data_IF_687291097897
#
_entry.id   IF_687291097897
#
_cell.length_a   1.000
_cell.length_b   1.000
_cell.length_c   1.000
_cell.angle_alpha   90.00
_cell.angle_beta   90.00
_cell.angle_gamma   90.00
#
_symmetry.space_group_name_H-M   'P 1'
#
loop_
_entity.id
_entity.type
_entity.pdbx_description
1 polymer ?
#
# COMPACT_ATOMS: atom_id res chain seq x y z
N UNK A 1 -10.64 0.36 10.56
CA UNK A 1 -10.32 1.26 9.44
C UNK A 1 -12.30 1.83 9.12
N UNK A 2 -12.47 3.01 8.57
CA UNK A 2 -13.76 3.41 8.19
C UNK A 2 -14.34 2.52 7.60
N UNK A 3 -16.05 1.74 7.60
CA UNK A 3 -16.33 1.46 6.55
C UNK A 3 -16.60 2.29 5.30
N UNK A 4 -16.90 2.29 3.97
CA UNK A 4 -17.12 2.74 2.69
C UNK A 4 -18.17 4.33 3.00
N UNK A 5 -19.39 4.20 4.28
CA UNK A 5 -20.10 5.02 3.96
C UNK A 5 -19.61 5.99 5.06
N UNK A 6 -18.56 5.90 5.80
CA UNK A 6 -17.70 6.88 6.64
C UNK A 6 -16.61 7.58 5.73
N UNK A 7 -16.11 6.93 4.85
CA UNK A 7 -14.82 7.51 3.41
C UNK A 7 -15.28 8.46 3.27
N UNK A 8 -17.00 8.55 2.98
CA UNK A 8 -17.70 9.60 2.03
C UNK A 8 -17.22 11.10 2.66
N UNK A 9 -18.07 10.86 3.95
CA UNK A 9 -17.88 12.03 5.29
C UNK A 9 -16.37 12.41 5.34
N UNK A 10 -15.58 11.66 5.51
CA UNK A 10 -14.15 12.26 5.60
C UNK A 10 -13.26 12.63 4.64
N UNK A 11 -13.49 12.12 3.69
CA UNK A 11 -13.24 12.62 2.10
C UNK A 11 -13.56 14.19 1.96
N UNK A 12 -14.94 14.42 2.27
CA UNK A 12 -15.00 15.73 2.04
C UNK A 12 -14.55 16.66 3.26
N UNK A 13 -14.67 16.12 4.28
CA UNK A 13 -13.94 16.83 5.23
C UNK A 13 -12.87 17.14 4.92
N UNK A 14 -11.73 15.97 4.64
CA UNK A 14 -10.76 16.46 4.33
C UNK A 14 -10.27 17.44 3.18
N UNK A 15 -11.05 17.27 2.20
CA UNK A 15 -11.12 18.34 1.13
C UNK A 15 -11.17 19.88 1.42
N UNK A 16 -12.19 19.81 1.69
CA UNK A 16 -12.35 21.15 2.43
C UNK A 16 -11.21 21.78 3.40
N UNK A 17 -10.84 21.05 4.27
CA UNK A 17 -9.52 21.18 5.03
C UNK A 17 -8.07 21.50 4.22
N UNK A 18 -8.41 20.99 3.05
CA UNK A 18 -6.94 21.30 2.42
C UNK A 18 -6.30 20.41 2.37
N UNK A 19 -6.60 19.51 3.37
CA UNK A 19 -5.56 18.54 3.64
C UNK A 19 -4.73 17.40 2.27
N UNK A 20 -6.03 17.00 1.11
CA UNK A 20 -5.53 16.74 0.16
C UNK A 20 -5.38 17.67 -0.67
N UNK A 21 -4.75 18.94 -0.76
CA UNK A 21 -3.83 19.77 -1.73
C UNK A 21 -2.39 20.02 -0.76
N UNK A 22 -2.50 19.55 0.57
CA UNK A 22 -1.36 19.72 1.39
C UNK A 22 -0.53 18.39 1.13
N UNK A 23 -1.23 17.38 0.58
CA UNK A 23 -0.15 16.06 -0.07
C UNK A 23 0.57 16.32 -1.14
N UNK A 24 0.43 17.70 -1.99
CA UNK A 24 1.16 17.90 -3.34
C UNK A 24 1.83 18.97 -3.17
N UNK A 25 1.47 19.90 -1.88
CA UNK A 25 2.82 20.81 -1.37
C UNK A 25 3.70 19.83 -0.59
N UNK A 26 3.20 18.64 0.21
CA UNK A 26 4.56 17.95 0.75
C UNK A 26 5.13 17.50 -0.24
N UNK A 27 4.94 17.39 -1.32
CA UNK A 27 5.53 16.12 -2.32
C UNK A 27 6.29 17.20 -3.43
N UNK A 28 6.25 18.73 -3.35
CA UNK A 28 6.90 19.80 -3.99
C UNK A 28 7.94 19.50 -4.25
N UNK A 29 8.42 19.23 -3.02
CA UNK A 29 9.97 19.71 -2.52
C UNK A 29 11.25 18.28 -2.64
N UNK A 30 10.28 17.21 -3.23
CA UNK A 30 10.90 16.27 -3.48
C UNK A 30 11.97 16.40 -5.24
N UNK A 31 12.76 15.42 -4.56
CA UNK A 31 14.06 15.94 -5.71
C UNK A 31 13.53 15.26 -7.24
N UNK A 32 13.28 16.14 -8.40
CA UNK A 32 13.13 15.37 -9.50
C UNK A 32 13.78 14.52 -10.17
N UNK A 33 14.00 13.56 -10.14
CA UNK A 33 14.83 12.31 -11.44
C UNK A 33 14.16 11.81 -12.20
N UNK A 34 14.81 11.31 -12.85
CA UNK A 34 13.51 10.32 -14.22
C UNK A 34 13.21 9.06 -13.80
N UNK A 35 12.61 8.77 -13.76
CA UNK A 35 11.76 7.41 -13.94
C UNK A 35 11.52 6.35 -15.18
N UNK A 36 12.61 5.45 -15.34
CA UNK A 36 12.10 4.45 -16.43
C UNK A 36 11.57 3.77 -16.62
N UNK A 37 9.99 4.38 -15.89
CA UNK A 37 8.42 3.20 -15.87
C UNK A 37 9.05 1.49 -16.19
N UNK A 38 9.71 1.56 -14.96
CA UNK A 38 10.46 -0.58 -15.23
C UNK A 38 9.45 -0.96 -14.47
N UNK A 39 8.15 -0.63 -13.29
CA UNK A 39 7.29 -0.89 -12.78
C UNK A 39 8.04 -1.76 -11.54
N UNK A 40 9.26 -1.94 -11.30
CA UNK A 40 10.41 -2.07 -10.17
C UNK A 40 9.80 -1.74 -8.59
N UNK A 41 9.08 -0.25 -8.87
CA UNK A 41 8.55 -0.24 -7.40
C UNK A 41 7.12 -0.92 -7.15
N UNK A 42 6.94 -1.74 -8.26
CA UNK A 42 5.35 -2.30 -7.52
C UNK A 42 5.49 -3.57 -7.22
N UNK A 43 7.16 -4.21 -6.78
CA UNK A 43 6.97 -5.15 -6.30
C UNK A 43 6.52 -5.72 -5.03
N UNK A 44 6.18 -4.35 -4.01
CA UNK A 44 5.26 -4.59 -2.99
C UNK A 44 4.02 -3.52 -3.07
N UNK A 45 3.19 -3.42 -2.42
CA UNK A 45 1.88 -2.31 -2.29
C UNK A 45 2.76 -1.27 -1.56
N UNK A 46 2.47 0.04 -1.68
CA UNK A 46 3.30 1.11 -0.62
C UNK A 46 2.56 0.77 0.48
N UNK A 47 2.83 1.56 2.29
CA UNK A 47 2.48 1.89 2.96
C UNK A 47 1.89 3.12 2.65
N UNK A 48 0.66 3.77 2.66
CA UNK A 48 0.32 4.92 3.21
C UNK A 48 -0.19 5.32 4.03
N UNK A 49 -0.41 6.63 4.69
CA UNK A 49 -1.28 7.67 5.41
C UNK A 49 -2.64 7.15 4.87
N UNK A 50 -3.65 7.29 6.37
CA UNK A 50 -5.23 7.76 5.29
C UNK A 50 -5.37 8.64 4.71
N UNK A 51 -4.66 10.00 4.78
CA UNK A 51 -4.69 10.63 3.79
C UNK A 51 -4.57 10.50 2.53
N UNK A 52 -3.25 9.81 2.13
CA UNK A 52 -2.91 9.52 1.15
C UNK A 52 -4.22 8.52 0.39
N UNK A 53 -4.75 7.41 1.30
CA UNK A 53 -5.24 6.61 1.03
C UNK A 53 -7.52 7.66 0.63
N UNK A 54 -7.04 8.45 0.85
CA UNK A 54 -8.49 8.94 0.45
C UNK A 54 -8.31 9.66 -0.52
N UNK A 55 -7.18 10.29 -1.17
CA UNK A 55 -6.84 10.83 -2.30
C UNK A 55 -7.10 9.70 -3.29
N UNK A 56 -6.12 8.23 -3.24
CA UNK A 56 -6.64 7.23 -4.17
C UNK A 56 -7.97 6.59 -4.32
N UNK A 57 -8.62 6.74 -3.48
CA UNK A 57 -10.17 6.46 -3.61
C UNK A 57 -10.73 7.09 -4.22
N UNK A 58 -10.52 8.45 -3.96
CA UNK A 58 -11.26 9.58 -4.58
C UNK A 58 -11.14 9.15 -6.41
N UNK A 59 -9.64 8.98 -6.67
CA UNK A 59 -9.24 8.96 -7.89
C UNK A 59 -9.74 7.70 -8.33
N UNK A 60 -9.78 6.11 -7.84
CA UNK A 60 -10.02 5.29 -8.41
C UNK A 60 -11.42 5.29 -8.21
N UNK A 61 -12.37 6.21 -7.63
CA UNK A 61 -13.92 6.53 -8.39
C UNK A 61 -14.39 6.59 -9.04
N UNK A 62 -13.23 7.73 -9.83
CA UNK A 62 -13.47 8.24 -10.87
C UNK A 62 -13.13 7.21 -12.34
N UNK A 63 -12.65 6.23 -11.47
CA UNK A 63 -11.99 5.20 -12.79
C UNK A 63 -13.30 4.80 -13.94
N UNK A 64 -13.10 3.92 -14.84
CA UNK A 64 -13.73 2.85 -15.55
C UNK A 64 -14.41 1.82 -14.74
N UNK A 65 -15.64 1.33 -14.77
CA UNK A 65 -15.98 0.47 -13.77
C UNK A 65 -15.25 -1.13 -13.86
N UNK A 66 -14.64 -1.08 -15.30
CA UNK A 66 -13.55 -2.25 -15.67
C UNK A 66 -12.78 -2.28 -14.70
N UNK A 67 -12.01 -1.10 -14.57
CA UNK A 67 -10.62 -0.38 -13.38
C UNK A 67 -11.10 -0.87 -12.14
N UNK A 68 -11.86 -0.09 -12.22
CA UNK A 68 -12.26 -0.22 -11.03
C UNK A 68 -12.29 -1.93 -10.60
N UNK A 69 -12.85 -2.95 -10.89
CA UNK A 69 -13.53 -4.20 -10.74
C UNK A 69 -11.66 -4.96 -10.94
N UNK A 70 -10.75 -4.85 -11.96
CA UNK A 70 -9.65 -5.04 -12.06
C UNK A 70 -9.16 -5.17 -10.70
N UNK A 71 -8.76 -3.82 -10.22
CA UNK A 71 -7.99 -3.49 -9.29
C UNK A 71 -8.48 -3.85 -7.68
N UNK A 72 -10.01 -3.83 -7.64
CA UNK A 72 -10.56 -4.15 -6.37
C UNK A 72 -10.06 -5.92 -6.71
N UNK A 73 -10.23 -6.88 -7.19
CA UNK A 73 -9.76 -7.89 -7.14
C UNK A 73 -8.61 -8.40 -6.98
N UNK A 74 -7.66 -7.63 -7.86
CA UNK A 74 -5.96 -7.31 -7.15
C UNK A 74 -5.34 -7.10 -5.99
N UNK A 75 -6.52 -6.12 -5.30
CA UNK A 75 -6.72 -5.81 -3.89
C UNK A 75 -7.02 -6.72 -2.94
N UNK A 76 -7.99 -7.36 -3.09
CA UNK A 76 -8.46 -8.47 -2.26
C UNK A 76 -7.61 -9.89 -2.51
N UNK A 77 -6.58 -10.07 -3.48
CA UNK A 77 -5.70 -11.19 -3.80
C UNK A 77 -4.67 -10.69 -3.16
N UNK A 78 -4.09 -9.52 -3.35
CA UNK A 78 -2.97 -9.42 -2.46
C UNK A 78 -3.08 -9.15 -0.74
N UNK A 79 -3.95 -8.21 -0.35
CA UNK A 79 -4.86 -8.36 1.12
C UNK A 79 -4.97 -10.04 1.92
N UNK A 80 -4.88 -10.79 1.07
CA UNK A 80 -4.91 -12.11 1.86
C UNK A 80 -3.29 -12.91 1.39
N UNK A 81 -2.76 -12.88 0.24
CA UNK A 81 -1.99 -13.35 -0.11
C UNK A 81 -0.39 -12.86 0.18
N UNK A 82 -0.19 -11.62 0.26
CA UNK A 82 0.74 -10.75 0.29
C UNK A 82 2.43 -11.71 1.15
N UNK A 83 1.58 -12.54 2.00
CA UNK A 83 2.26 -13.39 2.83
C UNK A 83 2.44 -14.81 2.09
N UNK A 84 1.87 -15.56 1.19
CA UNK A 84 1.82 -16.75 0.94
C UNK A 84 1.84 -17.07 -0.34
N UNK A 85 1.85 -15.65 -1.35
CA UNK A 85 1.99 -15.90 -2.78
C UNK A 85 3.60 -15.36 -3.11
N UNK A 86 4.41 -15.78 -3.40
CA UNK A 86 5.60 -14.52 -3.36
C UNK A 86 5.88 -14.00 -5.02
N UNK A 87 4.47 -14.10 -6.08
CA UNK A 87 4.01 -13.76 -6.95
C UNK A 87 3.01 -12.46 -6.74
N UNK A 88 2.87 -12.15 -5.79
CA UNK A 88 1.96 -10.91 -5.41
C UNK A 88 2.92 -9.78 -6.38
N UNK A 89 1.84 -8.67 -6.83
CA UNK A 89 2.44 -7.39 -7.52
C UNK A 89 1.82 -6.43 -6.58
N UNK A 90 1.92 -5.34 -6.60
CA UNK A 90 1.26 -4.25 -6.53
C UNK A 90 -0.28 -4.15 -7.18
N UNK A 91 -1.49 -4.24 -6.58
CA UNK A 91 -2.58 -4.29 -7.02
C UNK A 91 -3.11 -2.90 -8.40
N UNK A 92 -2.27 -1.92 -8.61
CA UNK A 92 -1.92 -0.78 -9.43
C UNK A 92 -1.40 -0.76 -10.34
N UNK A 93 -0.71 -2.15 -10.13
CA UNK A 93 -0.17 -2.34 -11.45
C UNK A 93 -0.84 -2.93 -13.17
N UNK A 94 -0.76 -2.15 -13.51
CA UNK A 94 -1.54 -2.81 -15.01
C UNK A 94 -1.00 -3.69 -15.79
N UNK A 95 -1.77 -4.60 -16.63
CA UNK A 95 -1.05 -5.82 -17.15
C UNK A 95 -0.25 -4.61 -18.51
N UNK A 96 0.22 -3.56 -18.80
CA UNK A 96 0.81 -3.21 -19.59
C UNK A 96 2.26 -2.40 -18.69
N UNK A 97 2.16 -3.14 -17.34
CA UNK A 97 3.32 -2.51 -17.10
C UNK A 97 3.38 -0.86 -16.40
N UNK A 98 2.39 -0.94 -16.41
CA UNK A 98 2.57 0.88 -16.18
C UNK A 98 1.47 1.01 -14.48
N UNK A 99 1.73 2.03 -14.01
CA UNK A 99 1.16 2.51 -12.88
C UNK A 99 -0.78 3.01 -12.98
N UNK A 100 -1.68 2.59 -12.50
CA UNK A 100 -2.84 2.62 -12.53
C UNK A 100 -3.11 4.43 -11.77
N UNK A 101 -2.42 4.04 -10.67
CA UNK A 101 -2.27 5.48 -9.62
C UNK A 101 -1.30 6.50 -10.01
N UNK A 102 -1.14 6.52 -10.78
CA UNK A 102 0.74 7.21 -10.94
C UNK A 102 0.21 8.74 -10.99
N UNK A 103 -0.78 9.57 -10.57
CA UNK A 103 -1.05 11.18 -10.33
C UNK A 103 -0.99 10.85 -8.91
N UNK A 104 -1.75 9.71 -8.29
CA UNK A 104 -2.23 9.79 -6.75
C UNK A 104 -1.21 8.83 -5.76
N UNK A 105 0.09 8.54 -6.21
CA UNK A 105 0.67 7.63 -5.80
C UNK A 105 0.71 8.20 -4.47
N UNK A 106 1.32 7.28 -3.56
CA UNK A 106 1.76 7.75 -2.02
C UNK A 106 3.05 8.38 -2.11
N UNK A 107 3.27 8.36 -0.75
CA UNK A 107 4.91 8.97 -0.50
C UNK A 107 5.82 7.93 -0.76
N UNK A 108 5.56 6.65 -0.42
CA UNK A 108 6.86 5.90 -0.30
C UNK A 108 6.72 5.28 -1.83
N UNK A 109 6.10 5.15 -3.03
CA UNK A 109 6.32 5.51 -4.24
C UNK A 109 7.51 6.67 -4.79
N UNK A 110 6.69 7.70 -4.51
CA UNK A 110 7.62 8.57 -4.86
C UNK A 110 8.72 8.70 -4.33
N UNK A 111 9.40 8.39 -3.09
CA UNK A 111 10.34 8.09 -2.26
C UNK A 111 11.44 7.01 -2.86
N UNK A 112 10.77 5.59 -3.90
CA UNK A 112 11.31 4.72 -4.21
C UNK A 112 12.43 5.42 -5.53
N UNK A 113 13.66 5.15 -5.38
CA UNK A 113 14.94 5.78 -5.62
C UNK A 113 15.36 6.76 -5.88
N UNK A 114 14.73 7.31 -4.73
CA UNK A 114 15.29 8.56 -4.05
C UNK A 114 16.46 8.09 -3.10
N UNK A 115 16.63 7.33 -2.36
CA UNK A 115 17.23 6.56 -1.03
C UNK A 115 18.51 6.25 -1.75
N UNK A 116 19.62 7.05 -0.95
CA UNK A 116 21.14 6.48 -1.24
C UNK A 116 21.11 4.61 -1.31
N UNK A 117 21.93 3.90 -1.99
CA UNK A 117 22.07 2.37 -1.94
C UNK A 117 22.03 2.05 -0.56
N UNK A 118 22.65 2.32 0.22
CA UNK A 118 23.13 2.25 1.33
C UNK A 118 21.57 2.25 2.45
N UNK A 119 21.08 3.62 2.35
CA UNK A 119 20.22 3.56 3.21
C UNK A 119 18.54 2.94 3.21
N UNK A 120 18.99 2.64 1.54
CA UNK A 120 17.84 1.60 0.98
C UNK A 120 18.29 0.15 1.09
N UNK A 121 19.32 0.03 1.31
CA UNK A 121 19.55 -1.24 1.88
C UNK A 121 19.56 -1.53 3.33
N UNK A 122 19.49 -0.73 4.23
CA UNK A 122 19.42 -0.86 5.81
C UNK A 122 18.05 -1.15 5.75
N UNK A 123 16.87 -0.67 5.00
CA UNK A 123 15.70 -0.38 5.49
C UNK A 123 14.64 -1.94 4.82
N UNK A 124 16.06 -2.68 3.61
CA UNK A 124 15.57 -3.33 3.48
C UNK A 124 16.11 -4.91 3.98
N UNK A 125 16.98 -4.60 4.44
CA UNK A 125 17.33 -5.54 5.67
C UNK A 125 16.18 -5.73 6.90
N UNK A 126 15.49 -4.40 7.12
CA UNK A 126 14.87 -4.29 8.57
C UNK A 126 13.53 -4.60 7.88
N UNK A 127 13.06 -4.66 6.91
CA UNK A 127 12.02 -5.02 6.32
C UNK A 127 11.89 -6.38 6.37
N UNK A 128 13.09 -7.65 5.90
CA UNK A 128 12.97 -8.73 5.66
C UNK A 128 13.06 -9.19 7.14
N UNK A 129 13.64 -8.78 8.09
CA UNK A 129 13.90 -9.38 9.47
C UNK A 129 12.31 -8.84 10.18
N UNK A 130 11.43 -8.09 9.91
CA UNK A 130 10.52 -7.76 10.66
C UNK A 130 9.62 -9.16 9.71
N UNK A 131 9.58 -9.10 8.70
CA UNK A 131 8.57 -10.67 8.21
C UNK A 131 9.04 -12.06 8.12
N UNK A 132 10.26 -12.08 8.41
CA UNK A 132 10.80 -13.30 9.05
C UNK A 132 10.14 -13.14 10.32
N UNK A 133 9.61 -12.20 11.58
CA UNK A 133 9.12 -12.41 12.79
C UNK A 133 7.66 -12.67 11.99
N UNK A 134 7.27 -12.33 11.20
CA UNK A 134 5.84 -12.01 10.93
C UNK A 134 5.76 -13.71 10.79
N UNK A 135 6.36 -15.10 9.94
CA UNK A 135 6.92 -16.11 9.42
C UNK A 135 6.50 -16.83 10.62
N UNK A 136 7.28 -16.39 11.65
CA UNK A 136 7.51 -17.05 12.85
C UNK A 136 6.38 -17.44 13.83
N UNK A 137 5.52 -16.25 13.41
CA UNK A 137 4.32 -15.84 14.21
C UNK A 137 3.46 -16.74 13.74
N UNK A 138 3.14 -16.93 12.28
CA UNK A 138 2.36 -17.68 11.52
C UNK A 138 2.71 -19.49 11.97
N UNK A 139 3.66 -19.92 11.82
CA UNK A 139 4.01 -21.30 12.14
C UNK A 139 3.63 -21.50 13.49
N UNK A 140 4.08 -20.46 14.44
CA UNK A 140 4.07 -20.92 15.85
C UNK A 140 2.01 -21.02 16.17
N UNK A 141 1.46 -19.98 15.77
CA UNK A 141 0.08 -19.38 16.05
C UNK A 141 -0.63 -20.62 15.57
N UNK A 142 -0.67 -20.90 14.00
CA UNK A 142 -1.52 -21.66 12.97
C UNK A 142 -1.37 -22.66 12.88
N UNK A 143 -0.05 -23.23 12.66
CA UNK A 143 0.90 -23.85 12.33
C UNK A 143 1.18 -24.04 10.72
N UNK A 144 0.82 -22.93 10.14
CA UNK A 144 1.86 -22.62 8.66
C UNK A 144 2.87 -22.14 8.59
N UNK A 145 3.08 -22.59 7.25
CA UNK A 145 5.08 -22.65 6.49
C UNK A 145 4.42 -21.53 5.98
N UNK A 146 4.52 -20.10 5.42
CA UNK A 146 4.65 -19.43 4.65
C UNK A 146 6.05 -19.27 3.75
N UNK A 147 5.72 -19.46 2.29
CA UNK A 147 7.22 -19.59 1.54
C UNK A 147 8.76 -19.10 1.42
N UNK A 148 9.42 -19.46 1.67
CA UNK A 148 10.43 -18.42 1.85
C UNK A 148 10.79 -17.48 0.52
N UNK A 149 10.88 -17.54 -0.76
CA UNK A 149 10.80 -16.64 -1.93
C UNK A 149 10.04 -15.14 -1.39
N UNK A 150 8.94 -14.97 -0.19
CA UNK A 150 8.54 -13.82 0.18
C UNK A 150 9.78 -12.71 0.69
N UNK A 151 10.53 -13.52 1.06
CA UNK A 151 12.05 -12.56 1.89
C UNK A 151 13.16 -12.22 0.61
N UNK A 152 12.99 -12.59 -0.91
CA UNK A 152 13.43 -12.12 -1.46
C UNK A 152 13.77 -10.25 -1.12
N UNK A 153 14.93 -9.96 -1.33
CA UNK A 153 15.20 -8.68 -1.18
C UNK A 153 14.72 -7.67 -2.78
N UNK A 154 13.97 -6.83 -2.57
CA UNK A 154 13.13 -5.99 -3.97
C UNK A 154 14.47 -5.23 -4.09
N UNK A 155 14.22 -5.04 -5.71
CA UNK A 155 15.48 -4.71 -6.61
C UNK A 155 15.58 -2.50 -6.18
N UNK A 156 16.87 -2.66 -5.95
CA UNK A 156 17.31 -1.18 -5.86
C UNK A 156 16.64 -0.37 -7.15
N UNK A 157 16.68 0.70 -7.27
CA UNK A 157 16.21 1.45 -8.71
C UNK A 157 17.39 3.01 -8.04
N UNK A 158 18.25 2.82 -8.90
CA UNK A 158 18.93 3.86 -9.25
C UNK A 158 17.90 5.01 -10.45
N UNK A 159 17.12 6.06 -9.66
CA UNK A 159 16.65 6.86 -11.05
C UNK A 159 17.78 7.65 -11.22
N UNK A 160 18.00 8.45 -12.68
CA UNK A 160 18.90 8.62 -13.12
C UNK A 160 18.07 10.11 -13.37
N UNK A 161 19.37 11.29 -13.42
CA UNK A 161 19.25 13.10 -13.59
C UNK A 161 18.35 13.56 -13.32
N UNK A 162 18.56 14.83 -12.84
CA UNK A 162 18.10 15.50 -12.16
C UNK A 162 19.33 16.82 -11.73
N UNK A 163 18.64 18.28 -11.40
CA UNK A 163 19.75 19.11 -11.47
C UNK A 163 20.53 19.15 -9.90
N UNK A 164 19.98 18.72 -9.20
CA UNK A 164 20.55 18.22 -8.06
C UNK A 164 20.71 16.34 -7.75
N UNK A 165 21.76 15.89 -8.50
CA UNK A 165 21.84 14.73 -8.04
C UNK A 165 21.74 13.93 -6.47
N UNK A 166 21.12 14.82 -5.56
CA UNK A 166 20.71 15.02 -4.09
C UNK A 166 19.56 13.80 -3.65
N UNK A 167 20.08 12.52 -3.25
CA UNK A 167 19.21 11.59 -2.26
C UNK A 167 18.54 12.15 -1.55
N UNK A 168 17.52 11.29 -0.86
CA UNK A 168 16.60 12.41 0.11
C UNK A 168 17.02 11.23 1.72
N UNK A 169 17.62 11.84 2.39
CA UNK A 169 18.01 10.94 3.67
C UNK A 169 16.85 10.55 4.25
N UNK A 170 17.04 9.35 4.89
CA UNK A 170 16.04 8.82 6.02
C UNK A 170 15.65 10.18 6.66
N UNK A 171 15.99 10.76 7.52
CA UNK A 171 15.31 11.71 8.24
C UNK A 171 14.37 12.63 7.75
N UNK A 172 14.61 13.36 6.19
CA UNK A 172 13.82 13.98 5.84
C UNK A 172 12.67 13.17 4.90
N UNK A 173 13.06 11.58 4.80
CA UNK A 173 11.73 10.91 4.36
C UNK A 173 10.76 11.58 5.60
N UNK A 174 10.95 10.69 6.95
CA UNK A 174 10.67 10.38 7.99
C UNK A 174 9.84 11.91 8.64
N UNK A 175 10.25 13.19 8.16
CA UNK A 175 10.02 14.04 8.39
C UNK A 175 8.59 14.59 7.47
N UNK A 176 8.74 14.29 5.98
CA UNK A 176 7.70 14.41 5.25
C UNK A 176 6.78 13.49 6.02
N UNK A 177 7.25 12.17 6.09
CA UNK A 177 5.70 11.14 6.79
C UNK A 177 5.43 11.72 7.64
N UNK A 178 5.86 12.23 8.85
CA UNK A 178 5.63 12.88 9.73
C UNK A 178 4.50 13.98 9.51
N UNK A 179 4.73 14.50 8.94
CA UNK A 179 3.91 15.79 8.02
C UNK A 179 2.36 15.18 7.65
N UNK A 180 2.68 14.29 6.73
CA UNK A 180 1.57 13.57 6.24
C UNK A 180 0.65 13.05 7.58
N UNK A 181 1.09 12.27 8.54
CA UNK A 181 0.50 11.62 10.10
C UNK A 181 0.15 12.57 10.63
N UNK A 182 0.08 13.71 10.40
CA UNK A 182 -0.38 15.21 11.10
C UNK A 182 -1.54 15.35 10.12
N UNK A 183 -2.09 15.00 9.28
CA UNK A 183 -3.59 14.97 8.70
C UNK A 183 -4.15 13.85 9.06
N UNK A 184 -3.60 12.77 9.04
CA UNK A 184 -4.50 11.80 9.81
C UNK A 184 -5.19 12.29 11.09
N UNK A 185 -4.06 12.77 12.08
CA UNK A 185 -4.27 12.58 13.31
C UNK A 185 -5.56 13.92 13.38
N UNK A 186 -6.25 14.54 12.07
CA UNK A 186 -7.05 15.54 12.48
C UNK A 186 -8.70 14.66 11.68
N UNK A 187 -8.64 13.68 10.81
CA UNK A 187 -9.41 12.66 10.60
C UNK A 187 -9.70 11.51 11.39
N UNK A 188 -9.39 11.01 12.16
CA UNK A 188 -9.89 9.65 13.13
C UNK A 188 -9.03 9.97 14.50
N UNK A 189 -9.28 9.72 15.55
CA UNK A 189 -8.91 9.38 16.98
C UNK A 189 -7.69 9.41 16.92
N UNK A 190 -6.95 10.40 17.62
CA UNK A 190 -5.49 10.37 17.63
C UNK A 190 -4.92 8.84 18.46
N UNK A 191 -5.59 7.94 19.37
CA UNK A 191 -5.19 6.69 19.64
C UNK A 191 -4.88 5.69 18.30
N UNK A 192 -5.77 5.74 16.81
CA UNK A 192 -5.31 5.06 15.74
C UNK A 192 -4.15 5.39 14.97
N UNK A 193 -3.75 7.09 15.12
CA UNK A 193 -2.82 7.50 14.59
C UNK A 193 -1.24 7.02 15.31
N UNK A 194 -1.47 7.06 16.59
CA UNK A 194 -0.08 6.11 18.01
C UNK A 194 0.28 4.97 17.55
N UNK A 195 -1.03 4.34 17.12
CA UNK A 195 -0.84 2.82 17.24
C UNK A 195 -0.24 2.06 15.70
N UNK A 196 -0.15 3.13 14.61
CA UNK A 196 0.10 3.26 13.61
C UNK A 196 -0.78 2.67 12.41
N UNK A 197 -2.33 2.67 13.23
CA UNK A 197 -3.08 1.84 12.25
C UNK A 197 -3.96 2.93 10.99
N UNK A 198 -3.64 4.15 10.86
CA UNK A 198 -3.60 4.50 9.52
C UNK A 198 -2.44 4.56 8.66
N UNK A 199 -1.54 4.10 8.93
CA UNK A 199 0.19 3.65 7.99
C UNK A 199 0.04 2.45 7.90
N UNK A 200 -1.20 2.09 6.52
CA UNK A 200 -0.83 0.69 6.35
C UNK A 200 -0.35 0.68 5.12
N UNK A 201 -0.41 -0.87 4.54
CA UNK A 201 -0.25 -0.74 2.94
C UNK A 201 -1.71 -0.61 1.98
N UNK A 202 -1.38 0.42 1.16
CA UNK A 202 -2.63 1.01 0.63
C UNK A 202 -3.67 -0.20 -0.16
N UNK A 203 -3.25 -1.53 -0.35
CA UNK A 203 -4.62 -2.63 -0.87
C UNK A 203 -5.21 -2.67 0.27
N UNK A 204 -4.32 -2.74 1.63
CA UNK A 204 -4.75 -3.25 2.76
C UNK A 204 -6.27 -2.33 3.42
N UNK A 205 -5.89 -1.12 3.25
CA UNK A 205 -6.87 0.57 3.46
C UNK A 205 -7.99 -0.18 2.62
N UNK A 206 -7.96 -0.42 0.78
CA UNK A 206 -8.77 -0.70 0.25
C UNK A 206 -9.82 -1.41 0.67
N UNK A 207 -8.89 -3.06 1.24
CA UNK A 207 -9.33 -4.18 1.10
C UNK A 207 -10.94 -3.76 2.16
N UNK A 208 -9.68 -3.11 3.42
CA UNK A 208 -10.65 -3.59 4.11
C UNK A 208 -12.01 -2.87 4.35
N UNK A 209 -12.21 -1.01 3.59
CA UNK A 209 -12.71 -0.39 3.37
C UNK A 209 -13.82 -1.29 2.33
N UNK A 210 -13.93 -1.90 1.33
CA UNK A 210 -14.52 -3.16 0.66
C UNK A 210 -15.36 -4.40 1.20
N UNK A 211 -14.38 -4.95 1.57
CA UNK A 211 -14.70 -6.04 2.37
C UNK A 211 -15.20 -6.13 3.63
N UNK A 212 -15.06 -5.10 4.41
CA UNK A 212 -15.69 -4.15 5.78
C UNK A 212 -14.02 -4.61 6.29
N UNK A 213 -14.20 -4.21 7.93
CA UNK A 213 -12.76 -4.47 8.93
C UNK A 213 -12.91 -5.88 9.56
N UNK A 214 -13.93 -6.50 9.20
CA UNK A 214 -13.71 -8.06 10.28
C UNK A 214 -13.20 -8.94 9.40
N UNK A 215 -12.87 -8.70 8.04
CA UNK A 215 -12.49 -9.27 7.02
C UNK A 215 -10.47 -10.41 7.28
N UNK A 216 -10.55 -9.32 7.88
CA UNK A 216 -8.51 -9.67 8.86
C UNK A 216 -8.82 -10.95 9.56
N UNK A 217 -10.20 -11.40 10.08
CA UNK A 217 -10.10 -12.71 10.87
C UNK A 217 -10.48 -13.91 9.42
N UNK A 218 -10.38 -13.57 8.84
CA UNK A 218 -10.62 -14.85 7.59
C UNK A 218 -9.00 -14.77 6.71
N UNK A 219 -8.11 -14.12 7.16
CA UNK A 219 -6.52 -14.26 6.53
C UNK A 219 -6.18 -15.96 6.63
N UNK A 220 -6.09 -16.08 7.75
CA UNK A 220 -5.01 -17.54 7.88
C UNK A 220 -6.13 -18.81 7.35
N UNK A 221 -8.04 -18.71 7.46
CA UNK A 221 -8.19 -19.33 6.80
C UNK A 221 -8.26 -19.29 5.26
N UNK A 222 -7.88 -18.16 4.42
CA UNK A 222 -7.80 -17.90 2.71
C UNK A 222 -6.16 -18.45 3.03
N UNK A 223 -5.56 -18.07 3.48
CA UNK A 223 -3.69 -18.55 2.98
C UNK A 223 -3.89 -19.98 3.62
N UNK A 224 -4.27 -20.83 4.42
CA UNK A 224 -4.00 -21.86 4.57
C UNK A 224 -5.10 -22.93 3.30
N UNK A 225 -5.96 -22.46 3.03
CA UNK A 225 -7.12 -23.12 1.78
C UNK A 225 -6.10 -23.21 0.61
N UNK A 226 -5.29 -21.71 0.53
CA UNK A 226 -4.63 -21.42 -1.09
C UNK A 226 -3.51 -22.22 -1.02
N UNK A 227 -2.25 -22.20 0.04
CA UNK A 227 -1.41 -23.81 0.35
C UNK A 227 -1.69 -24.38 0.24
N UNK A 228 -2.56 -25.29 0.34
CA UNK A 228 -3.37 -26.68 -0.06
C UNK A 228 -3.98 -26.35 -1.86
N UNK A 229 -3.61 -25.41 -2.23
CA UNK A 229 -3.68 -25.65 -3.68
C UNK A 229 -5.56 -25.22 -4.13
N UNK A 230 -6.21 -24.66 -3.39
CA UNK A 230 -7.45 -24.19 -3.66
C UNK A 230 -7.74 -22.79 -3.52
N UNK A 231 -8.67 -22.42 -4.36
CA UNK A 231 -8.74 -20.75 -4.45
C UNK A 231 -9.76 -20.05 -4.18
N UNK A 232 -11.01 -21.44 -3.35
CA UNK A 232 -12.44 -21.40 -3.22
C UNK A 232 -12.65 -19.76 -2.62
N UNK A 233 -12.09 -19.92 -1.23
CA UNK A 233 -12.43 -18.67 -0.62
C UNK A 233 -12.22 -17.13 -0.62
N UNK A 234 -10.46 -17.20 -1.95
CA UNK A 234 -10.47 -16.15 -2.62
C UNK A 234 -11.10 -15.55 -3.28
N UNK A 235 -11.17 -16.48 -4.31
CA UNK A 235 -12.29 -16.25 -5.72
C UNK A 235 -13.71 -15.66 -4.81
N UNK A 236 -14.16 -16.06 -3.74
CA UNK A 236 -15.62 -15.62 -2.96
C UNK A 236 -15.58 -14.49 -3.14
N UNK A 237 -14.14 -13.96 -1.86
CA UNK A 237 -13.75 -12.54 -1.35
C UNK A 237 -13.86 -11.48 -2.46
N UNK A 238 -13.19 -12.24 -3.64
CA UNK A 238 -12.59 -11.51 -5.22
C UNK A 238 -13.69 -11.01 -5.57
N UNK A 239 -14.84 -11.77 -6.02
CA UNK A 239 -15.77 -11.65 -6.69
C UNK A 239 -16.79 -11.37 -5.88
N UNK A 240 -16.78 -10.99 -4.33
CA UNK A 240 -17.77 -9.96 -3.46
C UNK A 240 -16.90 -8.50 -3.92
N UNK A 241 -15.74 -8.45 -3.65
CA UNK A 241 -14.96 -6.82 -3.97
C UNK A 241 -15.50 -6.86 -5.45
N UNK A 242 -15.29 -7.41 -6.59
CA UNK A 242 -15.52 -7.00 -7.77
C UNK A 242 -17.13 -5.90 -7.91
N UNK A 243 -17.85 -7.06 -7.47
CA UNK A 243 -19.36 -6.01 -7.12
C UNK A 243 -19.91 -4.92 -6.29
N UNK A 244 -18.45 -3.88 -5.70
CA UNK A 244 -18.82 -2.82 -4.74
C UNK A 244 -18.69 -1.70 -5.76
N UNK A 245 -19.53 -0.75 -5.36
CA UNK A 245 -19.69 0.33 -6.01
C UNK A 245 -19.49 1.66 -5.00
N UNK A 246 -18.15 2.09 -5.42
CA UNK A 246 -17.62 3.61 -5.14
C UNK A 246 -18.82 4.37 -4.95
#
# INVERSE_FOLDING_TARGET
MLPAADIESVLIYAVNRGYIAGLAEAYAGLPEKECADCTKCCDLAPRATFTEYLNTYSYLREQPKQIQGEVLRRTVEFFFLELADPGQRCPFNDPKDSCLIRPVRPLQCRLFGLLSQSDYEEAEQKRIAQIQAIMAGFRDEYDIELPPAILIPRPYCDRTGGENGSFVSIADADMLKLRLISYDGNLVAPEHVFREVTYLPLPVHLAMTVLNPGIRGKRVEVIREFLQGSRKFLDKYAGRAESFRF
#
